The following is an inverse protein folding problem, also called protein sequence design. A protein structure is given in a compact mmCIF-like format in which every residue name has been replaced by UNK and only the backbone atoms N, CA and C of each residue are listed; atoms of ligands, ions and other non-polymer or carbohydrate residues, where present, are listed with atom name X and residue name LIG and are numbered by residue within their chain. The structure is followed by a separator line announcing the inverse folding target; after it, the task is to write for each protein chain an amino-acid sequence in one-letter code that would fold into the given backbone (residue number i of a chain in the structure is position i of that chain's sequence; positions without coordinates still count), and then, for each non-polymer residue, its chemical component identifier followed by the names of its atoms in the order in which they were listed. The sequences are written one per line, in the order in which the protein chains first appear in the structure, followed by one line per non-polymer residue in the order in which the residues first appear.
data_IF_240800367253
#
_entry.id   IF_240800367253
#
_cell.length_a   1.000
_cell.length_b   1.000
_cell.length_c   1.000
_cell.angle_alpha   90.00
_cell.angle_beta   90.00
_cell.angle_gamma   90.00
#
_symmetry.space_group_name_H-M   'P 1'
#
loop_
_entity.id
_entity.type
_entity.pdbx_description
1 polymer ?
#
# COMPACT_ATOMS: atom_id res chain seq x y z
N UNK A 1 -20.89 11.97 -1.35
CA UNK A 1 -19.54 11.93 -1.43
C UNK A 1 -19.68 10.57 -1.59
N UNK A 2 -18.67 10.37 -3.02
CA UNK A 2 -18.45 8.36 -3.20
C UNK A 2 -16.80 8.48 -2.55
N UNK A 3 -16.90 7.19 -2.02
CA UNK A 3 -15.19 6.57 -1.43
C UNK A 3 -15.49 5.14 -2.16
N UNK A 4 -14.32 4.81 -2.82
CA UNK A 4 -14.54 3.62 -4.01
C UNK A 4 -12.47 3.36 -4.02
N UNK A 5 -12.91 1.94 -3.42
CA UNK A 5 -11.22 1.05 -3.45
C UNK A 5 -11.76 0.34 -4.86
N UNK A 6 -11.00 0.55 -5.51
CA UNK A 6 -10.61 -0.60 -6.40
C UNK A 6 -8.75 -1.07 -6.67
N UNK A 7 -8.37 -2.17 -7.44
CA UNK A 7 -7.30 -2.31 -8.09
C UNK A 7 -6.86 -1.49 -9.49
N UNK A 8 -5.78 -1.17 -9.39
CA UNK A 8 -5.56 -0.16 -10.68
C UNK A 8 -5.07 -1.05 -11.49
N UNK A 9 -5.82 -1.03 -13.11
CA UNK A 9 -5.03 -1.88 -14.03
C UNK A 9 -4.10 -0.66 -14.72
N UNK A 10 -3.44 -1.36 -14.96
CA UNK A 10 -2.14 -0.87 -15.59
C UNK A 10 -2.05 -1.11 -16.92
N UNK A 11 -2.48 -1.74 -17.75
CA UNK A 11 -3.38 -1.48 -19.20
C UNK A 11 -4.50 -0.58 -19.41
N UNK A 12 -4.62 0.35 -18.27
CA UNK A 12 -5.72 0.99 -18.84
C UNK A 12 -5.01 2.84 -18.19
N UNK A 13 -4.99 3.33 -19.78
CA UNK A 13 -4.41 4.68 -19.21
C UNK A 13 -5.12 5.55 -18.52
N UNK A 14 -6.35 5.26 -18.07
CA UNK A 14 -6.91 6.51 -17.81
C UNK A 14 -6.88 6.59 -15.99
N UNK A 15 -6.78 4.63 -15.67
CA UNK A 15 -5.72 4.67 -14.11
C UNK A 15 -4.71 5.12 -14.19
N UNK A 16 -4.09 4.69 -14.93
CA UNK A 16 -2.38 5.13 -15.21
C UNK A 16 -2.29 6.81 -14.63
N UNK A 17 -3.32 7.53 -15.55
CA UNK A 17 -3.31 8.97 -15.18
C UNK A 17 -3.56 9.64 -14.29
N UNK A 18 -4.36 8.81 -13.65
CA UNK A 18 -5.08 9.41 -12.10
C UNK A 18 -4.19 8.85 -11.20
N UNK A 19 -3.27 7.65 -11.19
CA UNK A 19 -2.23 7.11 -10.16
C UNK A 19 -0.95 8.14 -10.49
N UNK A 20 -1.15 8.44 -11.60
CA UNK A 20 0.37 9.56 -12.17
C UNK A 20 0.18 10.81 -10.98
N UNK A 21 -0.59 11.39 -11.27
CA UNK A 21 -1.16 12.46 -10.71
C UNK A 21 -1.11 12.22 -9.35
N UNK A 22 -1.93 11.26 -8.59
CA UNK A 22 -1.88 11.31 -7.15
C UNK A 22 -0.08 11.22 -6.52
N UNK A 23 0.42 10.28 -7.29
CA UNK A 23 2.14 9.79 -7.13
C UNK A 23 2.88 11.01 -7.21
N UNK A 24 3.04 12.05 -8.26
CA UNK A 24 3.71 13.08 -8.20
C UNK A 24 3.04 14.08 -7.16
N UNK A 25 1.99 14.12 -6.95
CA UNK A 25 1.67 15.23 -6.21
C UNK A 25 2.38 15.20 -4.90
N UNK A 26 1.91 13.18 -4.49
CA UNK A 26 2.65 13.58 -2.51
C UNK A 26 4.21 13.19 -2.91
N UNK A 27 4.42 12.64 -3.79
CA UNK A 27 6.51 12.53 -3.57
C UNK A 27 7.01 13.85 -4.23
N UNK A 28 6.60 14.62 -3.83
CA UNK A 28 7.67 15.84 -4.08
C UNK A 28 8.73 16.24 -3.20
N UNK A 29 9.33 15.37 -2.20
CA UNK A 29 10.55 15.13 -1.95
C UNK A 29 11.40 14.05 -1.64
N UNK A 30 12.79 13.80 -1.85
CA UNK A 30 13.22 12.59 -1.29
C UNK A 30 12.63 11.69 -0.28
N UNK A 31 12.34 12.56 1.06
CA UNK A 31 12.28 12.10 2.52
C UNK A 31 10.65 11.63 2.21
N UNK A 32 9.32 11.75 1.60
CA UNK A 32 7.99 11.60 1.06
C UNK A 32 8.04 10.37 0.23
N UNK A 33 9.01 10.42 -0.53
CA UNK A 33 9.26 9.27 -1.40
C UNK A 33 9.50 8.14 -1.02
N UNK A 34 11.01 8.14 -0.34
CA UNK A 34 11.89 7.27 0.61
C UNK A 34 10.85 6.69 1.41
N UNK A 35 10.22 7.12 2.48
CA UNK A 35 9.77 6.95 3.36
C UNK A 35 8.50 5.87 2.86
N UNK A 36 7.74 5.98 1.72
CA UNK A 36 6.77 4.97 1.40
C UNK A 36 7.54 4.02 0.64
N UNK A 37 8.25 3.92 -0.56
CA UNK A 37 9.03 3.03 -1.20
C UNK A 37 10.35 3.15 -0.78
N UNK A 38 11.42 2.98 0.52
CA UNK A 38 12.62 2.98 0.13
C UNK A 38 13.56 2.42 -0.93
N UNK A 39 13.30 1.96 -1.54
CA UNK A 39 13.66 1.10 -2.99
C UNK A 39 13.51 2.13 -3.94
N UNK A 40 12.82 3.29 -4.46
CA UNK A 40 12.77 4.32 -5.30
C UNK A 40 13.82 5.51 -4.99
N UNK A 41 13.66 5.85 -6.36
CA UNK A 41 15.30 6.61 -5.93
C UNK A 41 14.20 7.95 -6.14
N UNK A 42 14.85 9.22 -5.88
CA UNK A 42 14.41 10.51 -6.59
C UNK A 42 14.99 11.21 -7.60
N UNK A 43 14.44 11.62 -8.19
CA UNK A 43 12.92 12.41 -8.20
C UNK A 43 12.40 11.02 -8.91
N UNK A 44 11.40 11.14 -8.28
CA UNK A 44 9.47 10.45 -8.56
C UNK A 44 9.74 9.81 -10.61
N UNK A 45 9.58 9.20 -11.24
CA UNK A 45 9.33 8.53 -12.26
C UNK A 45 8.61 7.38 -12.18
N UNK A 46 7.51 7.80 -13.17
CA UNK A 46 6.29 7.09 -13.56
C UNK A 46 6.68 5.74 -14.35
N UNK A 47 7.26 6.09 -14.97
CA UNK A 47 8.24 4.71 -15.80
C UNK A 47 9.03 3.79 -15.02
N UNK A 48 9.79 4.32 -14.36
CA UNK A 48 10.41 3.39 -12.94
C UNK A 48 9.64 2.55 -11.78
N UNK A 49 8.56 3.64 -11.76
CA UNK A 49 7.56 3.10 -10.82
C UNK A 49 6.49 1.93 -10.91
N UNK A 50 6.58 1.74 -12.46
CA UNK A 50 5.54 0.65 -13.37
C UNK A 50 6.57 -0.38 -13.20
N UNK A 51 7.85 -0.01 -13.90
CA UNK A 51 8.42 -1.05 -13.83
C UNK A 51 9.24 -1.89 -12.60
N UNK A 52 9.80 -1.31 -12.12
CA UNK A 52 10.07 -1.44 -10.17
C UNK A 52 8.94 -2.51 -9.45
N UNK A 53 7.77 -1.75 -9.45
CA UNK A 53 6.54 -2.10 -8.56
C UNK A 53 6.10 -3.12 -8.79
N UNK A 54 5.45 -2.85 -10.53
CA UNK A 54 4.27 -3.95 -11.22
C UNK A 54 4.99 -5.05 -11.92
N UNK A 55 6.16 -4.60 -12.71
CA UNK A 55 6.80 -5.44 -13.87
C UNK A 55 7.64 -6.52 -13.28
N UNK A 56 8.53 -5.63 -12.10
CA UNK A 56 9.42 -6.47 -11.94
C UNK A 56 9.60 -7.47 -10.04
N UNK A 57 8.70 -6.87 -9.57
CA UNK A 57 8.18 -6.96 -8.46
C UNK A 57 6.84 -7.43 -8.43
N UNK A 58 6.36 -7.28 -8.98
CA UNK A 58 4.49 -7.90 -9.13
C UNK A 58 3.59 -8.02 -7.99
N UNK A 59 3.98 -6.34 -7.72
CA UNK A 59 3.35 -5.42 -7.10
C UNK A 59 1.88 -4.93 -7.28
N UNK A 60 0.98 -5.50 -6.80
CA UNK A 60 -0.42 -4.96 -7.52
C UNK A 60 -0.95 -3.50 -6.25
N UNK A 61 -1.67 -2.30 -7.45
CA UNK A 61 -1.36 -1.75 -6.60
C UNK A 61 -3.15 -0.94 -6.67
N UNK A 62 -3.33 -0.77 -5.12
CA UNK A 62 -4.76 -0.38 -4.91
C UNK A 62 -4.78 1.09 -4.68
N UNK A 63 -5.77 1.45 -4.84
CA UNK A 63 -6.54 2.76 -5.12
C UNK A 63 -8.08 2.81 -4.31
N UNK A 64 -7.66 4.14 -3.06
CA UNK A 64 -8.87 4.70 -2.68
C UNK A 64 -9.01 6.07 -3.44
N UNK A 65 -10.22 6.52 -3.68
CA UNK A 65 -10.63 7.46 -4.31
C UNK A 65 -11.75 8.11 -3.90
N UNK A 66 -11.71 9.07 -4.10
CA UNK A 66 -13.21 10.02 -3.48
C UNK A 66 -13.30 11.16 -4.23
N UNK A 67 -14.64 10.98 -4.61
CA UNK A 67 -15.34 11.78 -5.80
C UNK A 67 -14.36 11.69 -7.17
N UNK A 68 -14.02 10.44 -7.53
CA UNK A 68 -12.98 10.65 -8.64
C UNK A 68 -11.59 10.85 -8.39
N UNK A 69 -11.11 11.32 -7.61
CA UNK A 69 -9.66 11.61 -6.82
C UNK A 69 -8.78 10.42 -6.14
N UNK A 70 -7.67 9.67 -6.25
CA UNK A 70 -7.28 9.05 -5.80
C UNK A 70 -6.25 10.13 -4.54
N UNK A 71 -6.90 9.28 -3.37
CA UNK A 71 -6.19 9.83 -1.83
C UNK A 71 -5.24 9.03 -1.14
N UNK A 72 -5.87 8.18 -1.61
CA UNK A 72 -4.45 6.75 -0.89
C UNK A 72 -4.29 5.69 -2.22
N UNK A 73 -3.39 4.97 -1.71
CA UNK A 73 -3.02 3.72 -2.55
C UNK A 73 -2.18 2.27 -1.60
N UNK A 74 -2.36 1.36 -2.13
CA UNK A 74 -1.07 0.22 -1.28
C UNK A 74 -1.08 -0.69 -2.36
N UNK A 75 0.15 -0.82 -2.19
CA UNK A 75 1.04 -1.88 -3.05
C UNK A 75 0.77 -3.31 -2.53
N UNK A 76 0.43 -4.31 -2.79
CA UNK A 76 0.58 -5.77 -2.19
C UNK A 76 0.97 -6.56 -3.07
N UNK A 77 1.72 -7.62 -2.84
CA UNK A 77 2.13 -8.90 -3.18
C UNK A 77 1.97 -10.13 -2.83
N UNK A 78 1.12 -10.80 -3.99
CA UNK A 78 0.58 -11.91 -3.49
C UNK A 78 1.26 -13.09 -3.56
N UNK A 79 1.59 -14.59 -3.02
CA UNK A 79 2.43 -15.36 -3.04
C UNK A 79 1.51 -16.54 -2.95
N UNK A 80 1.49 -16.74 -3.90
CA UNK A 80 0.21 -18.15 -4.46
C UNK A 80 0.66 -19.08 -3.96
N UNK A 81 1.55 -19.81 -4.04
CA UNK A 81 2.56 -21.21 -3.48
C UNK A 81 2.72 -20.86 -1.92
N UNK A 82 2.31 -19.92 -1.15
CA UNK A 82 3.04 -20.16 0.29
C UNK A 82 1.63 -19.73 0.82
N UNK A 83 0.38 -19.42 0.04
CA UNK A 83 -1.38 -18.80 0.51
C UNK A 83 -0.57 -17.22 1.34
N UNK A 84 -0.09 -16.65 1.14
CA UNK A 84 0.64 -15.35 1.79
C UNK A 84 0.48 -14.00 0.98
N UNK A 85 0.26 -13.21 1.60
CA UNK A 85 0.37 -11.60 0.84
C UNK A 85 1.20 -10.81 1.45
N UNK A 86 1.82 -9.89 1.39
CA UNK A 86 2.49 -8.56 1.83
C UNK A 86 1.94 -7.12 1.21
N UNK A 87 1.53 -6.17 2.38
CA UNK A 87 1.48 -4.73 1.70
C UNK A 87 3.00 -4.34 2.16
N UNK A 88 3.61 -4.05 0.56
CA UNK A 88 4.91 -3.44 0.76
C UNK A 88 4.70 -1.99 1.01
N UNK A 89 3.22 -1.42 0.27
CA UNK A 89 3.45 0.04 0.52
C UNK A 89 1.97 0.11 0.90
N UNK A 90 1.73 1.17 1.55
CA UNK A 90 0.53 2.38 2.08
C UNK A 90 0.70 3.44 2.43
N UNK A 91 -0.06 4.26 1.59
CA UNK A 91 -0.11 6.03 1.86
C UNK A 91 -1.30 6.43 1.45
N UNK A 92 -1.54 7.25 2.40
CA UNK A 92 -2.81 8.06 2.48
C UNK A 92 -2.87 9.93 2.04
N UNK A 93 -3.04 10.61 1.80
CA UNK A 93 -3.22 11.95 1.45
C UNK A 93 -3.03 12.13 2.75
N UNK A 94 -2.43 13.43 3.38
CA UNK A 94 -2.25 13.92 4.85
C UNK A 94 -3.39 14.61 4.55
N UNK A 95 -4.61 15.20 3.93
CA UNK A 95 -5.58 16.24 4.40
C UNK A 95 -6.59 15.14 4.52
N UNK A 96 -6.65 13.63 4.46
CA UNK A 96 -7.74 12.59 4.44
C UNK A 96 -7.32 11.73 5.71
N UNK A 97 -6.32 12.10 6.82
CA UNK A 97 -5.60 11.14 7.65
C UNK A 97 -6.87 11.33 8.39
N UNK A 98 -6.77 10.06 9.74
CA UNK A 98 -7.42 10.53 10.83
C UNK A 98 -8.76 10.04 10.82
N UNK A 99 -9.63 9.66 9.21
CA UNK A 99 -10.55 9.48 9.30
C UNK A 99 -10.64 7.74 9.10
N UNK A 100 -10.24 6.70 9.31
CA UNK A 100 -10.25 5.73 9.46
C UNK A 100 -10.05 4.92 7.85
N UNK A 101 -9.78 5.64 7.35
CA UNK A 101 -9.26 4.85 5.50
C UNK A 101 -8.43 4.27 5.22
N UNK A 102 -7.18 4.11 6.18
CA UNK A 102 -5.92 3.10 6.16
C UNK A 102 -7.25 2.16 6.74
N UNK A 103 -7.39 1.88 7.47
CA UNK A 103 -8.36 0.40 7.90
C UNK A 103 -9.16 0.16 7.16
N UNK A 104 -10.08 0.84 6.29
CA UNK A 104 -10.65 0.33 5.27
C UNK A 104 -10.22 -0.14 3.82
N UNK A 105 -9.03 0.57 3.77
CA UNK A 105 -8.14 0.00 2.61
C UNK A 105 -7.52 -1.75 3.23
N UNK A 106 -7.26 -1.82 4.12
CA UNK A 106 -6.46 -2.87 4.48
C UNK A 106 -7.81 -4.39 4.79
N UNK A 107 -8.86 -3.27 5.57
CA UNK A 107 -9.66 -4.40 5.20
C UNK A 107 -10.49 -4.48 4.05
N UNK A 108 -10.21 -4.07 2.83
CA UNK A 108 -10.67 -4.66 1.44
C UNK A 108 -9.58 -5.15 1.14
N UNK A 109 -8.17 -5.35 1.45
CA UNK A 109 -6.83 -6.51 1.02
C UNK A 109 -7.45 -7.56 2.16
N UNK A 110 -7.41 -7.43 3.01
CA UNK A 110 -7.34 -8.99 3.64
C UNK A 110 -9.29 -9.80 3.14
N UNK A 111 -9.57 -9.10 2.56
CA UNK A 111 -11.13 -9.60 1.91
C UNK A 111 -10.47 -10.32 0.46
N UNK A 112 -9.89 -9.49 -0.26
CA UNK A 112 -9.19 -9.93 -1.73
C UNK A 112 -8.33 -11.08 -1.13
N UNK A 113 -7.86 -11.12 0.07
CA UNK A 113 -6.76 -12.09 0.05
C UNK A 113 -7.18 -13.12 0.13
N UNK A 114 -8.42 -13.23 1.29
CA UNK A 114 -9.40 -14.32 1.89
C UNK A 114 -9.96 -15.29 0.10
N UNK A 115 -10.38 -14.61 -0.93
CA UNK A 115 -10.91 -14.59 -2.37
C UNK A 115 -9.48 -15.25 -2.74
N UNK A 116 -8.46 -14.90 -2.47
CA UNK A 116 -7.29 -15.83 -3.23
C UNK A 116 -6.81 -16.77 -2.45
N UNK A 117 -7.43 -16.81 -1.04
CA UNK A 117 -7.16 -18.26 -0.80
C UNK A 117 -5.85 -18.15 0.03
N UNK A 118 -5.56 -16.68 0.37
CA UNK A 118 -4.20 -16.08 1.44
C UNK A 118 -4.97 -16.63 2.81
N UNK A 119 -3.81 -16.93 3.53
CA UNK A 119 -4.01 -17.26 5.05
C UNK A 119 -3.68 -16.51 5.97
N UNK A 120 -2.36 -15.93 5.40
CA UNK A 120 -1.81 -14.80 6.41
C UNK A 120 -1.34 -13.65 5.06
N UNK A 121 -1.60 -12.39 5.78
CA UNK A 121 -1.41 -11.14 5.77
C UNK A 121 -0.08 -10.62 6.17
N UNK A 122 0.95 -9.80 5.63
CA UNK A 122 1.91 -8.71 6.64
C UNK A 122 2.11 -7.47 5.99
N UNK A 123 2.68 -6.53 6.90
CA UNK A 123 2.89 -5.67 6.40
C UNK A 123 4.22 -5.27 6.99
N UNK A 124 4.83 -4.08 6.33
CA UNK A 124 6.01 -3.37 6.81
C UNK A 124 5.56 -2.08 7.76
N UNK A 125 6.61 -1.51 8.47
CA UNK A 125 6.16 -0.05 8.96
C UNK A 125 7.56 -0.25 9.34
N UNK A 126 7.99 1.81 9.35
CA UNK A 126 9.14 2.24 10.12
C UNK A 126 8.73 1.65 11.49
N UNK A 127 10.17 1.45 12.29
CA UNK A 127 10.02 1.16 13.30
C UNK A 127 9.86 3.14 13.96
N UNK A 128 9.99 3.72 13.87
CA UNK A 128 9.66 4.92 14.04
C UNK A 128 8.24 5.64 14.17
N UNK A 129 8.04 4.88 13.17
CA UNK A 129 6.43 5.24 12.78
C UNK A 129 4.95 4.61 13.34
N UNK A 130 5.00 4.98 14.97
CA UNK A 130 4.11 4.95 15.83
C UNK A 130 2.59 5.01 15.63
N UNK A 131 2.53 5.70 14.74
CA UNK A 131 1.44 6.01 14.37
C UNK A 131 0.49 4.58 13.92
N UNK A 132 1.54 4.46 12.69
CA UNK A 132 0.87 3.21 11.55
C UNK A 132 1.45 1.61 12.57
N UNK A 133 2.36 2.10 13.57
CA UNK A 133 2.17 0.58 14.54
C UNK A 133 1.25 0.44 15.27
N UNK A 134 0.58 1.26 16.27
CA UNK A 134 -0.35 1.30 16.60
C UNK A 134 -2.18 1.01 16.25
N UNK A 135 -2.10 1.75 14.93
CA UNK A 135 -3.14 1.33 14.15
C UNK A 135 -2.98 -0.52 13.23
N UNK A 136 -1.65 -0.77 12.92
CA UNK A 136 -2.17 -2.37 12.90
C UNK A 136 -2.05 -3.20 14.13
N UNK A 137 -1.84 -3.08 15.45
CA UNK A 137 -1.74 -3.80 15.95
C UNK A 137 -2.56 -3.65 16.90
N UNK A 138 -3.70 -2.51 16.52
CA UNK A 138 -5.29 -2.29 16.92
C UNK A 138 -6.47 -3.13 16.23
N UNK A 139 -5.90 -3.75 14.70
CA UNK A 139 -6.39 -4.80 14.40
C UNK A 139 -6.18 -5.95 13.80
N UNK A 140 -5.10 -6.26 14.94
CA UNK A 140 -4.64 -7.83 15.35
C UNK A 140 -3.42 -7.59 14.76
N UNK A 141 -2.55 -7.07 14.18
CA UNK A 141 -1.32 -7.50 13.12
C UNK A 141 -0.37 -7.32 14.64
N UNK A 142 0.76 -8.24 14.89
CA UNK A 142 1.65 -8.59 15.87
C UNK A 142 2.72 -8.41 14.49
N UNK A 143 3.88 -8.35 15.89
CA UNK A 143 5.49 -7.96 15.15
C UNK A 143 5.99 -9.49 15.13
N UNK A 144 6.23 -9.83 14.12
CA UNK A 144 7.22 -11.12 13.90
C UNK A 144 8.65 -11.35 13.31
N UNK A 145 9.29 -9.99 13.16
CA UNK A 145 10.22 -9.39 12.32
C UNK A 145 10.74 -7.96 13.08
N UNK A 146 12.42 -7.69 12.81
CA UNK A 146 12.59 -6.58 12.72
C UNK A 146 14.29 -6.37 11.76
N UNK A 147 13.95 -5.76 10.80
CA UNK A 147 15.12 -5.37 9.96
C UNK A 147 16.17 -4.26 9.90
N UNK A 148 16.65 -3.93 11.12
CA UNK A 148 17.02 -2.38 11.59
C UNK A 148 16.10 -1.52 11.37
N UNK A 149 15.64 -0.39 11.07
CA UNK A 149 14.49 0.61 11.03
C UNK A 149 12.84 0.02 10.20
N UNK A 150 12.73 -1.50 10.24
CA UNK A 150 11.75 -1.85 9.24
C UNK A 150 11.55 -2.77 10.13
N UNK A 151 9.71 -2.74 10.69
CA UNK A 151 9.36 -4.13 11.56
C UNK A 151 8.60 -4.55 10.29
N UNK A 152 8.43 -5.89 10.68
CA UNK A 152 7.23 -6.63 9.72
C UNK A 152 6.11 -7.60 10.73
N UNK A 153 5.06 -6.85 10.39
CA UNK A 153 3.52 -7.39 11.25
C UNK A 153 2.80 -8.17 10.31
N UNK A 154 2.47 -9.47 11.03
CA UNK A 154 1.27 -10.15 10.59
C UNK A 154 0.44 -10.86 11.48
N UNK A 155 -1.05 -10.71 10.54
CA UNK A 155 -2.26 -11.44 10.71
C UNK A 155 -2.70 -12.47 9.48
N UNK A 156 -3.25 -13.07 10.85
CA UNK A 156 -3.82 -14.59 10.39
C UNK A 156 -5.45 -14.00 9.65
N UNK A 157 -5.97 -14.25 8.56
CA UNK A 157 -6.82 -13.79 8.29
C UNK A 157 -7.62 -14.86 7.21
N UNK A 158 -7.65 -16.25 7.52
CA UNK A 158 -8.60 -17.05 7.21
C UNK A 158 -8.50 -18.16 8.73
#
# INVERSE_FOLDING_TARGET
MSLTIKEINYDNLDDLKKLESALKNWFTNPKELNFTDPNMQYPFDMKKWINITYKLNEIETIALSKDDWIIGFAGVKFFEISNRAHIAQIYLDADHRGKGYKKQMIDYIEDLGAKKNVKTLSISAMKKDISARTLYESIDYQEVDTKGNVITLEKTII
#
